data_IF_560590703190
#
_entry.id   IF_560590703190
#
_cell.length_a   1.000
_cell.length_b   1.000
_cell.length_c   1.000
_cell.angle_alpha   90.00
_cell.angle_beta   90.00
_cell.angle_gamma   90.00
#
_symmetry.space_group_name_H-M   'P 1'
#
loop_
_entity.id
_entity.type
_entity.pdbx_description
1 polymer ?
#
# COMPACT_ATOMS: atom_id res chain seq x y z
N UNK A 1 -2.58 9.43 -31.63
CA UNK A 1 -2.29 9.78 -30.52
C UNK A 1 -2.14 11.12 -29.61
N UNK A 2 -3.13 12.12 -29.31
CA UNK A 2 -2.48 13.74 -28.98
C UNK A 2 -2.87 13.54 -26.88
N UNK A 3 -1.61 13.68 -26.26
CA UNK A 3 -1.56 13.69 -25.20
C UNK A 3 -1.75 15.12 -24.43
N UNK A 4 -2.53 15.43 -24.23
CA UNK A 4 -2.70 16.59 -24.13
C UNK A 4 -1.87 17.43 -22.85
N UNK A 5 -0.48 17.03 -22.58
CA UNK A 5 0.17 17.78 -21.29
C UNK A 5 0.86 18.35 -21.55
N UNK A 6 1.50 19.57 -20.90
CA UNK A 6 2.25 20.63 -20.58
C UNK A 6 3.30 20.07 -20.23
N UNK A 7 3.67 19.31 -19.53
CA UNK A 7 5.16 18.37 -19.22
C UNK A 7 6.24 18.17 -20.28
N UNK A 8 7.51 18.16 -19.57
CA UNK A 8 8.53 18.02 -20.21
C UNK A 8 8.36 17.40 -21.73
N UNK A 9 8.02 16.38 -21.93
CA UNK A 9 7.53 15.46 -22.64
C UNK A 9 6.55 14.87 -22.81
N UNK A 10 6.17 15.30 -24.13
CA UNK A 10 4.96 14.56 -24.85
C UNK A 10 4.62 12.96 -25.59
N UNK A 11 3.69 12.19 -25.16
CA UNK A 11 3.64 11.42 -25.59
C UNK A 11 3.53 11.05 -27.15
N UNK A 12 4.68 10.32 -28.34
CA UNK A 12 4.35 10.19 -29.77
C UNK A 12 3.99 9.07 -29.68
N UNK A 13 4.23 7.93 -29.27
CA UNK A 13 3.45 6.31 -29.70
C UNK A 13 2.70 6.16 -28.17
N UNK A 14 2.39 4.86 -28.31
CA UNK A 14 1.81 3.99 -27.13
C UNK A 14 1.71 3.05 -28.24
N UNK A 15 2.38 1.51 -27.68
CA UNK A 15 2.11 0.58 -27.84
C UNK A 15 1.89 -0.74 -26.46
N UNK A 16 0.58 -0.85 -26.59
CA UNK A 16 0.25 -1.39 -25.70
C UNK A 16 1.14 -2.99 -25.46
N UNK A 17 1.68 -3.11 -24.08
CA UNK A 17 2.50 -4.07 -23.35
C UNK A 17 3.44 -4.08 -24.30
N UNK A 18 3.89 -2.67 -24.78
CA UNK A 18 5.34 -2.99 -25.62
C UNK A 18 6.37 -1.84 -25.21
N UNK A 19 5.70 -0.51 -25.66
CA UNK A 19 6.52 0.54 -25.43
C UNK A 19 6.05 2.00 -25.32
N UNK A 20 6.31 2.48 -24.40
CA UNK A 20 5.53 4.34 -24.71
C UNK A 20 7.33 4.84 -25.32
N UNK A 21 6.81 5.70 -26.24
CA UNK A 21 7.72 6.78 -26.93
C UNK A 21 7.14 8.06 -26.67
N UNK A 22 8.26 9.03 -26.01
CA UNK A 22 8.10 10.28 -26.06
C UNK A 22 8.94 10.94 -26.47
N UNK A 23 8.86 12.33 -26.72
CA UNK A 23 9.28 13.23 -27.31
C UNK A 23 9.33 14.47 -26.39
N UNK A 24 10.43 15.34 -26.83
CA UNK A 24 10.63 16.31 -25.86
C UNK A 24 9.55 17.40 -26.29
N UNK A 25 9.07 18.32 -25.52
CA UNK A 25 8.02 19.04 -25.79
C UNK A 25 8.34 20.40 -25.52
N UNK A 26 8.98 21.15 -26.98
CA UNK A 26 9.57 22.23 -27.11
C UNK A 26 8.42 23.69 -26.33
N UNK A 27 7.25 23.51 -26.50
CA UNK A 27 6.23 23.96 -25.70
C UNK A 27 5.79 24.52 -23.94
N UNK A 28 6.90 23.30 -23.65
CA UNK A 28 7.06 23.86 -21.60
C UNK A 28 6.88 24.12 -21.45
N UNK A 29 6.33 24.77 -20.17
CA UNK A 29 6.84 25.97 -19.37
C UNK A 29 7.77 25.77 -18.70
N UNK A 30 8.26 24.88 -18.38
CA UNK A 30 9.76 24.69 -17.42
C UNK A 30 11.36 24.87 -18.92
N UNK A 31 10.67 24.92 -20.06
CA UNK A 31 11.79 24.72 -20.83
C UNK A 31 12.48 23.63 -21.69
N UNK A 32 12.11 23.60 -22.80
CA UNK A 32 12.46 21.64 -23.58
C UNK A 32 13.20 21.26 -22.40
N UNK A 33 13.06 19.84 -22.72
CA UNK A 33 14.39 18.69 -22.25
C UNK A 33 15.88 18.82 -22.56
N UNK A 34 16.89 18.17 -22.21
CA UNK A 34 17.97 18.36 -23.17
C UNK A 34 17.60 17.11 -23.82
N UNK A 35 17.29 15.60 -23.38
CA UNK A 35 16.94 14.68 -24.46
C UNK A 35 15.76 15.30 -25.14
N UNK A 36 16.01 14.45 -26.68
CA UNK A 36 14.72 14.35 -27.64
C UNK A 36 14.08 13.49 -27.13
N UNK A 37 14.14 12.34 -26.90
CA UNK A 37 12.82 11.27 -26.62
C UNK A 37 13.53 10.46 -25.16
N UNK A 38 12.40 9.67 -25.05
CA UNK A 38 12.32 8.89 -24.06
C UNK A 38 11.63 7.39 -24.41
N UNK A 39 12.35 6.79 -24.61
CA UNK A 39 11.75 5.15 -24.60
C UNK A 39 11.56 4.66 -23.55
N UNK A 40 10.29 4.28 -23.13
CA UNK A 40 9.86 3.21 -21.64
C UNK A 40 9.46 2.07 -22.25
N UNK A 41 9.93 0.94 -22.19
CA UNK A 41 9.84 -0.02 -22.55
C UNK A 41 9.59 -1.01 -21.84
N UNK A 42 8.22 -1.86 -22.12
CA UNK A 42 7.40 -3.06 -21.29
C UNK A 42 8.79 -4.33 -21.62
N UNK A 43 9.24 -4.61 -20.44
CA UNK A 43 9.79 -5.40 -20.39
C UNK A 43 9.43 -6.39 -18.76
N UNK A 44 8.82 -7.26 -18.94
CA UNK A 44 7.80 -7.52 -17.51
C UNK A 44 8.99 -8.76 -16.72
N UNK A 45 9.98 -9.34 -17.56
CA UNK A 45 11.07 -10.03 -16.70
C UNK A 45 12.17 -9.48 -15.94
N UNK A 46 12.49 -9.56 -14.75
CA UNK A 46 13.08 -8.59 -14.12
C UNK A 46 15.02 -9.29 -14.46
N UNK A 47 14.58 -10.28 -14.79
CA UNK A 47 16.06 -10.93 -15.31
C UNK A 47 16.27 -10.38 -16.44
N UNK A 48 15.61 -10.24 -17.41
CA UNK A 48 15.66 -9.42 -18.67
C UNK A 48 16.05 -8.01 -18.88
N UNK A 49 15.14 -7.32 -17.64
CA UNK A 49 15.65 -5.73 -17.36
C UNK A 49 17.55 -5.57 -16.90
N UNK A 50 17.75 -6.75 -15.84
CA UNK A 50 19.03 -6.42 -15.37
C UNK A 50 20.07 -7.07 -16.41
N UNK A 51 19.76 -7.75 -17.86
CA UNK A 51 20.64 -7.74 -18.78
C UNK A 51 20.74 -6.73 -19.51
N UNK A 52 19.68 -5.71 -19.75
CA UNK A 52 19.41 -4.35 -20.67
C UNK A 52 20.48 -3.55 -19.81
N UNK A 53 20.28 -3.06 -18.91
CA UNK A 53 20.86 -2.44 -18.00
C UNK A 53 22.34 -2.69 -18.22
N UNK A 54 23.21 -3.89 -18.07
CA UNK A 54 24.43 -4.47 -18.05
C UNK A 54 24.64 -4.87 -19.08
N UNK A 55 24.22 -4.67 -20.14
CA UNK A 55 24.97 -4.48 -21.76
C UNK A 55 24.65 -2.88 -22.19
N UNK A 56 24.51 -2.02 -21.34
CA UNK A 56 24.22 -0.91 -22.01
C UNK A 56 22.78 -0.09 -23.19
N UNK A 57 22.15 -1.35 -23.13
CA UNK A 57 20.68 -1.79 -23.81
C UNK A 57 19.61 -0.77 -23.32
N UNK A 58 19.70 -0.06 -22.10
CA UNK A 58 18.82 0.75 -21.18
C UNK A 58 19.57 1.85 -20.36
N UNK A 59 19.54 2.51 -19.99
CA UNK A 59 20.11 3.80 -19.35
C UNK A 59 19.81 3.50 -17.83
N UNK A 60 18.24 2.96 -17.37
CA UNK A 60 17.76 2.69 -16.16
C UNK A 60 16.95 1.48 -16.01
N UNK A 61 17.24 0.69 -15.48
CA UNK A 61 16.22 -0.53 -14.93
C UNK A 61 15.49 0.09 -13.03
N UNK A 62 14.08 -0.48 -13.20
CA UNK A 62 13.39 -0.29 -12.36
C UNK A 62 13.11 -1.91 -11.73
N UNK A 63 12.56 -1.67 -11.10
CA UNK A 63 12.10 -2.61 -10.09
C UNK A 63 12.56 -4.12 -9.93
N UNK A 64 14.13 -3.98 -10.22
CA UNK A 64 15.04 -5.28 -9.91
C UNK A 64 14.68 -6.07 -8.61
N UNK A 65 14.56 -6.98 -8.41
CA UNK A 65 14.48 -7.93 -7.33
C UNK A 65 15.96 -7.85 -6.61
N UNK A 66 15.82 -8.92 -5.55
CA UNK A 66 17.48 -8.51 -4.52
C UNK A 66 18.21 -9.09 -5.46
N UNK A 67 18.04 -11.03 -6.03
CA UNK A 67 18.77 -11.41 -6.89
C UNK A 67 19.58 -10.82 -8.12
N UNK A 68 18.52 -9.98 -8.51
CA UNK A 68 19.08 -8.85 -10.00
C UNK A 68 20.25 -7.40 -9.70
N UNK A 69 19.78 -7.19 -8.27
CA UNK A 69 20.50 -6.32 -7.52
C UNK A 69 21.79 -6.21 -7.15
N UNK A 70 21.90 -7.59 -6.71
CA UNK A 70 23.18 -8.58 -5.94
C UNK A 70 24.13 -8.59 -7.09
N UNK A 71 23.33 -9.26 -8.40
CA UNK A 71 24.38 -9.47 -9.92
C UNK A 71 24.48 -8.79 -10.36
N UNK A 72 24.61 -6.89 -9.94
CA UNK A 72 24.42 -5.70 -10.69
C UNK A 72 25.81 -5.07 -9.61
N UNK A 73 25.76 -5.20 -8.53
CA UNK A 73 26.97 -4.40 -7.76
C UNK A 73 28.26 -4.42 -7.94
N UNK A 74 28.75 -3.50 -8.15
CA UNK A 74 30.09 -3.86 -8.58
C UNK A 74 30.85 -3.79 -10.41
N UNK A 75 29.40 -4.18 -10.99
CA UNK A 75 29.34 -3.70 -12.18
C UNK A 75 30.18 -2.65 -12.83
N UNK A 76 31.20 -2.52 -13.85
CA UNK A 76 31.24 -1.29 -14.56
C UNK A 76 30.26 -0.83 -15.62
N UNK A 77 30.16 0.56 -15.42
CA UNK A 77 29.18 1.40 -15.97
C UNK A 77 27.81 1.34 -15.18
N UNK A 78 27.75 0.48 -14.55
CA UNK A 78 25.88 0.19 -13.59
C UNK A 78 25.97 1.11 -12.24
N UNK A 79 25.28 1.93 -11.55
CA UNK A 79 25.23 2.10 -10.68
C UNK A 79 23.95 1.78 -10.42
N UNK A 80 23.93 1.05 -8.91
CA UNK A 80 22.86 0.78 -8.14
C UNK A 80 22.72 1.72 -7.46
N UNK A 81 21.07 2.57 -7.48
CA UNK A 81 20.77 3.66 -6.55
C UNK A 81 19.91 2.77 -5.86
N UNK A 82 19.88 3.25 -4.39
CA UNK A 82 18.76 2.98 -3.37
C UNK A 82 18.36 3.65 -2.36
N UNK A 83 16.98 4.30 -3.15
CA UNK A 83 16.87 5.51 -2.05
C UNK A 83 15.30 5.27 -1.69
N UNK A 84 15.01 5.60 -0.57
CA UNK A 84 14.15 5.70 0.34
C UNK A 84 12.77 5.66 -0.70
N UNK A 85 11.83 4.81 -0.55
CA UNK A 85 10.22 5.33 -0.75
C UNK A 85 9.63 5.46 -0.28
N UNK A 86 7.96 6.03 -0.44
CA UNK A 86 6.94 5.91 0.36
C UNK A 86 6.28 4.53 0.46
N UNK A 87 6.67 3.77 -0.68
CA UNK A 87 6.12 2.19 -0.95
C UNK A 87 5.84 1.61 0.00
N UNK A 88 4.46 0.97 0.41
CA UNK A 88 4.29 -0.38 1.12
C UNK A 88 3.73 -0.93 0.07
N UNK A 89 3.95 -2.61 1.00
CA UNK A 89 3.15 -3.86 1.02
C UNK A 89 2.47 -4.22 1.99
N UNK A 90 1.21 -4.26 1.44
CA UNK A 90 0.42 -4.78 2.64
C UNK A 90 -0.61 -5.62 2.31
N UNK A 91 -1.08 -6.63 3.05
CA UNK A 91 -2.25 -7.46 2.89
C UNK A 91 -3.44 -6.61 3.20
N UNK A 92 -4.49 -7.29 1.87
CA UNK A 92 -5.85 -6.31 1.69
C UNK A 92 -6.70 -7.64 2.64
N UNK A 93 -7.73 -7.34 3.22
CA UNK A 93 -9.12 -8.50 3.47
C UNK A 93 -10.56 -7.71 2.96
N UNK A 94 -11.03 -8.37 1.79
CA UNK A 94 -12.47 -8.02 1.30
C UNK A 94 -13.63 -8.02 2.07
N UNK A 95 -13.15 -6.82 2.96
CA UNK A 95 -14.55 -6.99 3.88
C UNK A 95 -15.87 -7.35 3.37
N UNK A 96 -16.15 -6.81 2.51
CA UNK A 96 -17.52 -6.57 2.21
C UNK A 96 -17.97 -7.99 1.09
N UNK A 97 -17.09 -8.56 1.73
CA UNK A 97 -17.60 -10.25 0.46
C UNK A 97 -18.89 -11.06 1.06
N UNK A 98 -19.96 -11.14 0.92
CA UNK A 98 -21.00 -11.69 1.37
C UNK A 98 -20.66 -12.88 1.66
N UNK A 99 -19.83 -13.96 0.67
CA UNK A 99 -19.88 -15.23 0.63
C UNK A 99 -18.42 -15.95 1.76
N UNK A 100 -17.88 -14.89 1.98
CA UNK A 100 -17.06 -15.03 2.58
C UNK A 100 -16.41 -14.42 4.40
N UNK A 101 -18.04 -14.68 4.94
CA UNK A 101 -17.98 -13.54 5.92
C UNK A 101 -16.84 -13.75 6.87
N UNK A 102 -15.44 -14.49 6.88
CA UNK A 102 -14.53 -14.71 7.95
C UNK A 102 -13.67 -13.52 7.57
N UNK A 103 -13.59 -12.73 6.30
CA UNK A 103 -13.32 -11.64 5.79
C UNK A 103 -13.49 -10.58 6.36
N UNK A 104 -14.73 -10.41 7.03
CA UNK A 104 -15.39 -9.24 8.05
C UNK A 104 -15.34 -9.08 9.39
N UNK A 105 -14.27 -10.61 9.95
CA UNK A 105 -13.83 -10.58 11.33
C UNK A 105 -12.82 -10.12 11.81
N UNK A 106 -12.76 -8.89 12.49
CA UNK A 106 -11.74 -8.56 13.02
C UNK A 106 -10.55 -9.70 13.41
N UNK A 107 -11.30 -10.38 14.53
CA UNK A 107 -10.11 -11.69 15.36
C UNK A 107 -9.42 -12.42 14.32
N UNK A 108 -9.67 -12.71 13.03
CA UNK A 108 -9.18 -13.11 11.91
C UNK A 108 -8.29 -11.91 10.99
N UNK A 109 -8.29 -10.82 11.41
CA UNK A 109 -6.87 -9.78 10.65
C UNK A 109 -6.05 -9.59 11.74
N UNK A 110 -6.12 -9.53 13.43
CA UNK A 110 -5.16 -9.63 14.34
C UNK A 110 -4.10 -10.79 13.76
N UNK A 111 -5.33 -12.14 13.78
CA UNK A 111 -4.75 -13.08 14.10
C UNK A 111 -3.49 -13.45 12.65
N UNK A 112 -4.28 -13.10 11.64
CA UNK A 112 -3.00 -12.92 10.52
C UNK A 112 -1.76 -11.94 10.56
N UNK A 113 -1.83 -11.38 11.58
CA UNK A 113 -0.33 -10.35 11.82
C UNK A 113 0.67 -11.31 12.45
N UNK A 114 0.26 -11.86 13.10
CA UNK A 114 0.88 -12.98 14.25
C UNK A 114 1.45 -13.98 12.91
N UNK A 115 0.95 -14.28 11.72
CA UNK A 115 1.28 -15.26 10.85
C UNK A 115 2.35 -14.81 9.56
N UNK A 116 2.89 -13.20 9.82
CA UNK A 116 3.81 -12.54 9.15
C UNK A 116 4.76 -12.95 9.54
N UNK A 117 5.83 -13.57 8.70
CA UNK A 117 7.30 -13.94 9.00
C UNK A 117 8.03 -12.49 8.25
N UNK A 118 7.65 -11.39 9.11
CA UNK A 118 8.58 -10.07 8.36
C UNK A 118 9.77 -10.40 8.80
N UNK A 119 10.31 -10.58 8.92
CA UNK A 119 12.06 -10.61 9.15
C UNK A 119 12.63 -12.04 8.05
N UNK A 120 11.84 -13.24 7.80
CA UNK A 120 12.29 -13.77 7.45
C UNK A 120 12.29 -13.05 5.43
N UNK A 121 10.92 -12.49 5.41
CA UNK A 121 10.16 -11.99 4.25
C UNK A 121 11.60 -10.73 3.70
N UNK A 122 11.94 -9.52 4.69
CA UNK A 122 12.61 -8.21 4.41
C UNK A 122 14.16 -9.08 4.71
N UNK A 123 14.59 -9.67 5.18
CA UNK A 123 16.09 -10.48 5.20
C UNK A 123 16.50 -11.28 4.31
N UNK A 124 15.71 -12.11 4.12
CA UNK A 124 16.03 -13.85 3.34
C UNK A 124 15.76 -13.74 1.92
N UNK A 125 14.17 -13.19 1.82
CA UNK A 125 13.68 -12.95 0.45
C UNK A 125 14.07 -11.49 -0.22
N UNK A 126 13.88 -10.83 0.36
CA UNK A 126 13.96 -9.15 -0.23
C UNK A 126 15.73 -8.66 0.34
N UNK A 127 16.69 -9.34 1.31
CA UNK A 127 17.92 -9.21 1.11
C UNK A 127 17.84 -7.38 1.38
N UNK A 128 17.27 -7.03 2.29
CA UNK A 128 16.85 -5.46 3.00
C UNK A 128 16.72 -4.63 1.78
N UNK A 129 15.97 -4.98 0.70
CA UNK A 129 15.40 -4.30 -0.39
C UNK A 129 14.31 -3.12 0.68
N UNK A 130 13.67 -4.15 1.31
CA UNK A 130 12.47 -3.26 2.30
C UNK A 130 12.75 -3.82 3.73
N UNK A 131 11.77 -2.97 4.40
CA UNK A 131 12.31 -3.29 5.61
C UNK A 131 10.88 -3.45 6.61
N UNK A 132 10.85 -3.93 7.50
CA UNK A 132 9.28 -4.02 8.16
C UNK A 132 8.83 -2.41 8.62
N UNK A 133 7.73 -2.18 8.26
CA UNK A 133 6.79 -1.28 9.03
C UNK A 133 5.19 -1.91 8.67
N UNK A 134 4.87 -1.62 10.29
CA UNK A 134 3.22 -1.66 10.52
C UNK A 134 2.95 -0.76 10.67
N UNK A 135 2.37 0.40 10.20
CA UNK A 135 1.55 1.50 10.40
C UNK A 135 1.76 1.65 8.85
N UNK A 136 -0.05 2.46 9.27
CA UNK A 136 -0.55 3.36 7.54
C UNK A 136 0.53 4.15 7.23
N UNK A 137 1.13 4.85 7.66
CA UNK A 137 2.32 6.74 6.99
C UNK A 137 3.18 5.76 6.77
N UNK A 138 4.18 5.75 5.90
CA UNK A 138 5.40 5.06 5.43
C UNK A 138 6.73 6.41 6.48
N UNK A 139 7.18 5.58 6.69
CA UNK A 139 8.58 6.50 7.69
C UNK A 139 9.00 7.20 7.10
N UNK A 140 9.40 8.84 7.68
CA UNK A 140 9.76 10.01 7.21
C UNK A 140 8.62 10.67 6.85
N UNK A 141 7.70 10.86 6.99
CA UNK A 141 6.54 11.75 7.36
C UNK A 141 6.58 12.20 8.54
N UNK A 142 6.45 13.27 9.00
CA UNK A 142 5.64 14.01 9.69
C UNK A 142 4.06 13.16 10.50
N UNK A 143 4.70 12.40 12.00
CA UNK A 143 3.91 11.52 12.86
C UNK A 143 3.68 10.17 12.25
N UNK A 144 4.29 9.66 11.43
CA UNK A 144 5.02 8.32 11.41
C UNK A 144 4.93 7.30 12.79
N UNK A 145 4.82 6.47 12.79
CA UNK A 145 4.77 5.48 13.81
C UNK A 145 5.49 4.69 13.38
N UNK A 146 6.96 4.08 14.07
CA UNK A 146 7.74 3.24 13.94
C UNK A 146 7.95 1.92 14.31
N UNK A 147 6.75 1.78 15.60
CA UNK A 147 6.48 0.65 16.26
C UNK A 147 6.29 -0.65 15.51
N UNK A 148 6.95 -1.65 15.87
CA UNK A 148 6.69 -3.26 15.05
C UNK A 148 5.96 -3.94 15.69
N UNK A 149 4.85 -4.15 16.53
CA UNK A 149 4.45 -4.89 17.37
C UNK A 149 4.42 -6.30 16.95
N UNK A 150 3.74 -6.76 15.99
CA UNK A 150 3.57 -7.69 15.34
C UNK A 150 5.36 -9.05 14.89
N UNK A 151 5.06 -9.93 15.04
CA UNK A 151 6.26 -10.87 14.55
C UNK A 151 5.32 -12.18 14.76
N UNK A 152 6.47 -13.45 13.66
CA UNK A 152 5.81 -14.37 13.56
C UNK A 152 5.88 -15.05 15.18
N UNK A 153 4.39 -15.11 14.83
CA UNK A 153 3.43 -16.03 16.57
C UNK A 153 2.77 -16.88 15.95
N UNK A 154 2.92 -17.74 15.14
CA UNK A 154 1.90 -18.85 15.27
C UNK A 154 0.52 -19.09 16.69
N UNK A 155 1.28 -19.37 17.65
CA UNK A 155 0.68 -19.72 18.93
C UNK A 155 -0.26 -18.04 19.47
N UNK A 156 0.23 -16.93 19.15
CA UNK A 156 -0.24 -15.91 19.52
C UNK A 156 -1.55 -15.42 18.58
N UNK A 157 -1.10 -15.84 17.65
CA UNK A 157 -2.70 -16.35 16.06
C UNK A 157 -3.67 -16.89 16.16
N UNK A 158 -3.51 -18.62 17.08
CA UNK A 158 -4.30 -19.08 17.57
C UNK A 158 -5.59 -18.64 18.85
N UNK A 159 -4.57 -17.79 19.40
CA UNK A 159 -5.36 -17.62 20.68
C UNK A 159 -6.40 -16.21 19.88
N UNK A 160 -5.95 -15.60 19.07
CA UNK A 160 -6.37 -14.33 18.39
C UNK A 160 -7.91 -14.52 17.60
N UNK A 161 -7.69 -15.82 17.04
CA UNK A 161 -8.77 -16.15 15.75
C UNK A 161 -9.48 -17.03 17.23
N UNK A 162 -9.34 -17.16 18.01
CA UNK A 162 -10.12 -17.76 18.89
C UNK A 162 -11.32 -16.77 19.60
N UNK A 163 -10.90 -15.85 19.13
CA UNK A 163 -12.42 -14.81 19.90
C UNK A 163 -12.72 -14.64 19.35
N UNK A 164 -14.19 -14.83 19.94
CA UNK A 164 -15.51 -14.46 19.18
C UNK A 164 -15.14 -13.00 18.66
N UNK A 165 -15.86 -12.46 17.59
CA UNK A 165 -16.12 -11.43 17.44
C UNK A 165 -17.09 -10.53 18.88
N UNK A 166 -16.06 -9.60 19.22
CA UNK A 166 -17.02 -8.53 20.31
C UNK A 166 -18.58 -8.21 20.08
N UNK A 167 -19.05 -9.36 20.80
CA UNK A 167 -20.42 -8.83 20.63
C UNK A 167 -20.64 -7.64 20.92
N UNK A 168 -21.52 -6.63 20.27
CA UNK A 168 -21.94 -5.15 20.44
C UNK A 168 -22.83 -5.20 22.38
N UNK A 169 -22.72 -5.95 23.15
CA UNK A 169 -23.43 -6.35 24.25
C UNK A 169 -22.69 -5.24 25.15
N UNK A 170 -21.51 -5.18 25.39
CA UNK A 170 -20.65 -4.33 26.33
C UNK A 170 -21.00 -2.70 25.91
N UNK A 171 -21.04 -2.42 25.16
CA UNK A 171 -21.38 -0.83 25.28
C UNK A 171 -23.20 -0.43 25.41
N UNK A 172 -23.93 -2.01 25.11
CA UNK A 172 -25.62 -2.05 25.37
C UNK A 172 -25.71 -1.61 27.26
N UNK A 173 -24.81 -2.68 28.03
CA UNK A 173 -24.78 -2.25 29.21
C UNK A 173 -24.32 -1.15 29.97
N UNK A 174 -23.39 -0.51 28.89
CA UNK A 174 -22.69 0.61 29.38
C UNK A 174 -23.57 1.83 29.15
N UNK A 175 -24.74 1.85 28.23
CA UNK A 175 -25.78 3.00 27.98
C UNK A 175 -27.18 2.38 28.38
N UNK A 176 -27.07 1.35 28.85
CA UNK A 176 -28.14 1.33 29.63
C UNK A 176 -28.17 1.30 31.12
N UNK A 177 -26.38 1.76 31.92
CA UNK A 177 -26.88 1.76 32.72
C UNK A 177 -26.79 3.67 33.34
N UNK A 178 -25.83 4.22 32.14
CA UNK A 178 -25.93 5.58 32.51
C UNK A 178 -27.39 6.09 32.01
N UNK A 179 -28.56 5.58 30.85
CA UNK A 179 -29.86 6.27 31.56
C UNK A 179 -30.74 5.83 32.03
N UNK A 180 -30.50 4.97 33.49
CA UNK A 180 -31.24 4.58 34.24
C UNK A 180 -30.95 5.76 35.60
N UNK A 181 -29.44 6.32 35.32
CA UNK A 181 -29.59 7.72 36.47
C UNK A 181 -29.65 9.04 36.26
N UNK A 182 -30.20 9.32 34.54
CA UNK A 182 -30.51 10.37 34.03
C UNK A 182 -31.97 10.94 33.76
N UNK A 183 -32.98 10.10 34.10
CA UNK A 183 -34.20 10.82 33.66
C UNK A 183 -35.01 10.65 35.24
N UNK A 184 -35.52 12.08 35.77
CA UNK A 184 -36.52 11.81 36.53
C UNK A 184 -38.36 11.80 36.45
N UNK A 185 -38.71 10.78 37.14
CA UNK A 185 -40.10 10.76 37.00
C UNK A 185 -40.77 11.55 35.97
N UNK A 186 -41.36 10.55 35.25
CA UNK A 186 -42.71 10.78 34.14
C UNK A 186 -43.98 11.33 34.48
N UNK A 187 -43.95 12.34 35.03
CA UNK A 187 -45.17 12.93 35.14
C UNK A 187 -45.33 14.35 34.27
N UNK A 188 -46.70 14.58 33.45
CA UNK A 188 -47.14 15.56 33.02
C UNK A 188 -46.44 15.52 31.34
N UNK A 189 -46.80 15.48 30.71
CA UNK A 189 -47.73 16.35 29.53
C UNK A 189 -48.55 14.97 28.51
N UNK A 190 -49.85 15.65 28.00
CA UNK A 190 -50.69 15.02 26.80
C UNK A 190 -50.58 15.59 25.70
N UNK A 191 -50.94 14.72 24.48
CA UNK A 191 -50.48 15.29 23.33
C UNK A 191 -51.35 16.29 22.64
N UNK A 192 -50.85 17.04 21.65
CA UNK A 192 -51.70 17.97 21.49
C UNK A 192 -51.35 17.76 19.73
N UNK A 193 -52.40 17.19 18.99
CA UNK A 193 -52.54 17.41 17.53
C UNK A 193 -52.64 18.61 16.85
N UNK A 194 -52.03 18.38 15.60
CA UNK A 194 -52.25 19.67 15.23
C UNK A 194 -51.94 18.70 13.21
N UNK A 195 -52.70 18.72 12.06
CA UNK A 195 -52.92 18.26 10.99
C UNK A 195 -52.55 19.26 10.16
N UNK A 196 -51.89 18.67 9.07
CA UNK A 196 -51.59 19.26 7.97
C UNK A 196 -51.89 18.85 6.92
N UNK A 197 -52.57 19.49 5.76
CA UNK A 197 -53.36 19.35 4.66
C UNK A 197 -52.36 18.53 3.44
#
# INVERSE_FOLDING_TARGET
MHSAGSGAFKMRTYQPHQAIVMEANASSPTGAPKLKSVIIKNVPDPATRRLLIQQGDADMARDLGADQIDALQGKPGVKVMSIASAEQNYLAFNTGNKDNPLMSNPAFWEAARWLVDYDGITKNLLKGQYFTHQSFLPVGFPGALEETPFTFNPAKAKVRSSLKPESKTRTSRLMSKINRHLLPSRSQFRPALLRAV
#
